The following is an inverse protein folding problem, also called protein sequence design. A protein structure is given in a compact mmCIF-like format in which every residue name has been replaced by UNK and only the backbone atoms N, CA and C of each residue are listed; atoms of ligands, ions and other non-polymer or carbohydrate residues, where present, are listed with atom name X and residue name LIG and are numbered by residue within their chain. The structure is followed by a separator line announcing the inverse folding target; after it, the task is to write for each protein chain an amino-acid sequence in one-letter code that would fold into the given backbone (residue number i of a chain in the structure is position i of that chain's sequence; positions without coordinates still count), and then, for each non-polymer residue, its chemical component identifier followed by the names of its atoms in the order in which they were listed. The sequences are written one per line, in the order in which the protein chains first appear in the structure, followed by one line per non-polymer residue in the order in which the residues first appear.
data_IF_669362406532
#
_entry.id   IF_669362406532
#
_cell.length_a   1.000
_cell.length_b   1.000
_cell.length_c   1.000
_cell.angle_alpha   90.00
_cell.angle_beta   90.00
_cell.angle_gamma   90.00
#
_symmetry.space_group_name_H-M   'P 1'
#
loop_
_entity.id
_entity.type
_entity.pdbx_description
1 polymer ?
#
# COMPACT_ATOMS: atom_id res chain seq x y z
N UNK A 1 1.22 -16.40 -11.70
CA UNK A 1 2.26 -14.68 -11.50
C UNK A 1 0.70 -13.97 -10.86
N UNK A 2 1.55 -13.90 -9.58
CA UNK A 2 1.01 -12.94 -8.40
C UNK A 2 1.12 -11.83 -8.85
N UNK A 3 -0.04 -10.47 -8.66
CA UNK A 3 -0.18 -9.14 -8.49
C UNK A 3 -0.66 -8.81 -7.36
N UNK A 4 -0.12 -8.01 -7.13
CA UNK A 4 -0.02 -7.34 -5.31
C UNK A 4 -0.48 -6.00 -5.64
N UNK A 5 -1.66 -5.36 -5.40
CA UNK A 5 -1.56 -4.05 -5.49
C UNK A 5 -1.77 -3.00 -4.21
N UNK A 6 -1.22 -2.00 -3.48
CA UNK A 6 -1.88 -1.57 -2.21
C UNK A 6 -1.94 -0.59 -2.63
N UNK A 7 -3.77 0.33 -2.31
CA UNK A 7 -3.87 1.13 -2.07
C UNK A 7 -3.63 1.94 -0.65
N UNK A 8 -2.94 2.61 -0.75
CA UNK A 8 -2.66 3.39 0.73
C UNK A 8 -2.53 5.06 0.53
N UNK A 9 -2.85 5.37 1.59
CA UNK A 9 -3.46 7.61 1.40
C UNK A 9 -1.76 7.80 1.44
N UNK A 10 -1.38 8.97 0.79
CA UNK A 10 -0.09 9.49 0.50
C UNK A 10 0.65 9.62 2.06
N UNK A 11 1.47 9.68 2.21
CA UNK A 11 2.59 10.42 3.56
C UNK A 11 3.40 9.21 3.83
N UNK A 12 3.61 8.09 3.12
CA UNK A 12 4.95 6.93 3.65
C UNK A 12 5.98 7.70 2.75
N UNK A 13 7.20 7.20 3.26
CA UNK A 13 8.68 8.03 2.99
C UNK A 13 8.81 6.47 1.83
N UNK A 14 9.72 7.07 0.48
CA UNK A 14 9.73 6.38 -0.63
C UNK A 14 10.75 5.27 0.15
N UNK A 15 11.53 5.28 1.08
CA UNK A 15 12.07 4.05 1.71
C UNK A 15 11.64 3.24 2.25
N UNK A 16 10.52 3.48 3.11
CA UNK A 16 9.34 2.57 3.49
C UNK A 16 8.75 1.74 2.90
N UNK A 17 8.13 2.39 1.85
CA UNK A 17 6.96 1.93 0.75
C UNK A 17 8.21 0.84 -0.14
N UNK A 18 9.65 1.40 -0.23
CA UNK A 18 10.08 0.44 -1.22
C UNK A 18 10.23 -1.18 -0.12
N UNK A 19 10.68 -0.80 1.56
CA UNK A 19 10.97 -2.16 1.77
C UNK A 19 9.98 -2.69 2.14
N UNK A 20 8.32 -1.76 2.16
CA UNK A 20 7.47 -2.77 2.01
C UNK A 20 6.82 -3.80 1.11
N UNK A 21 7.61 -3.55 -0.15
CA UNK A 21 7.14 -3.84 -1.54
C UNK A 21 7.89 -4.99 -1.17
N UNK A 22 9.28 -4.90 -1.03
CA UNK A 22 10.21 -6.36 -1.31
C UNK A 22 9.75 -7.15 0.09
N UNK A 23 9.52 -6.61 1.00
CA UNK A 23 8.81 -7.86 2.35
C UNK A 23 7.86 -8.39 1.61
N UNK A 24 6.72 -8.05 0.88
CA UNK A 24 5.52 -8.49 0.45
C UNK A 24 5.53 -9.10 -0.57
N UNK A 25 7.03 -8.72 -2.03
CA UNK A 25 7.72 -9.47 -2.81
C UNK A 25 7.63 -11.04 -2.14
N UNK A 26 8.29 -11.47 -0.65
CA UNK A 26 9.83 -12.39 -0.46
C UNK A 26 8.07 -13.29 0.47
N UNK A 27 7.16 -12.88 0.82
CA UNK A 27 6.04 -13.71 1.30
C UNK A 27 5.23 -13.96 0.42
N UNK A 28 4.88 -13.73 -0.45
CA UNK A 28 4.20 -14.03 -1.55
C UNK A 28 4.63 -15.07 -2.21
N UNK A 29 6.10 -14.84 -2.86
CA UNK A 29 6.64 -16.09 -3.48
C UNK A 29 7.06 -17.43 -2.48
N UNK A 30 7.59 -17.49 -1.08
CA UNK A 30 7.51 -17.81 -0.47
C UNK A 30 6.65 -18.80 -0.06
N UNK A 31 5.39 -18.27 0.06
CA UNK A 31 4.40 -19.05 0.70
C UNK A 31 3.39 -19.41 -0.84
N UNK A 32 3.82 -18.85 -2.20
CA UNK A 32 2.55 -19.60 -2.86
C UNK A 32 3.39 -20.24 -3.75
N UNK A 33 4.54 -20.39 -3.60
CA UNK A 33 5.76 -21.39 -4.07
C UNK A 33 6.09 -20.58 -5.31
N UNK A 34 6.28 -19.14 -5.59
CA UNK A 34 6.89 -18.42 -6.93
C UNK A 34 7.94 -18.03 -6.81
N UNK A 35 8.73 -18.23 -8.50
CA UNK A 35 10.00 -17.29 -7.79
C UNK A 35 9.71 -15.62 -8.15
N UNK A 36 10.65 -15.15 -7.02
CA UNK A 36 10.47 -13.87 -6.41
C UNK A 36 10.02 -12.66 -7.71
N UNK A 37 11.12 -13.11 -8.79
CA UNK A 37 11.10 -12.35 -10.14
C UNK A 37 9.39 -12.08 -10.68
N UNK A 38 8.75 -13.33 -10.50
CA UNK A 38 7.53 -13.35 -11.05
C UNK A 38 6.13 -12.74 -10.05
N UNK A 39 6.50 -12.43 -9.07
CA UNK A 39 5.60 -11.62 -7.95
C UNK A 39 6.01 -9.91 -8.34
N UNK A 40 4.65 -9.50 -8.27
CA UNK A 40 4.83 -8.25 -8.91
C UNK A 40 3.73 -7.41 -7.76
N UNK A 41 4.28 -6.49 -7.61
CA UNK A 41 3.82 -5.25 -6.26
C UNK A 41 3.88 -3.89 -6.81
N UNK A 42 2.63 -3.59 -6.60
CA UNK A 42 2.34 -2.13 -6.75
C UNK A 42 1.80 -1.47 -5.83
N UNK A 43 2.49 -0.25 -5.58
CA UNK A 43 1.61 0.89 -4.90
C UNK A 43 1.17 2.21 -5.25
N UNK A 44 -0.20 2.36 -5.09
CA UNK A 44 -1.19 3.46 -5.62
C UNK A 44 -1.12 4.36 -4.13
N UNK A 45 -0.63 5.68 -4.02
CA UNK A 45 -0.66 6.54 -3.06
C UNK A 45 -2.10 7.57 -3.76
N UNK A 46 -3.27 7.32 -2.67
CA UNK A 46 -3.55 8.39 -3.22
C UNK A 46 -4.15 9.59 -2.26
N UNK A 47 -4.19 10.92 -3.43
CA UNK A 47 -4.16 11.80 -2.28
C UNK A 47 -5.10 12.49 -0.75
N UNK A 48 -4.93 12.77 -0.32
CA UNK A 48 -5.96 12.91 1.24
C UNK A 48 -7.05 13.57 0.58
N UNK A 49 -7.31 14.34 0.03
CA UNK A 49 -8.76 14.95 -0.76
C UNK A 49 -9.34 13.94 -1.89
N UNK A 50 -8.56 12.79 -2.18
CA UNK A 50 -9.26 12.21 -3.63
C UNK A 50 -9.85 10.93 -2.53
N UNK A 51 -9.79 11.22 -1.52
CA UNK A 51 -10.74 9.81 -0.67
C UNK A 51 -11.85 9.98 0.07
N UNK A 52 -13.16 9.24 0.22
CA UNK A 52 -13.73 9.37 0.70
C UNK A 52 -14.59 8.40 1.58
N UNK A 53 -14.99 8.78 2.69
CA UNK A 53 -16.00 7.58 3.65
C UNK A 53 -16.83 8.05 4.64
N UNK A 54 -17.99 7.45 4.72
CA UNK A 54 -18.81 8.59 5.70
C UNK A 54 -19.30 9.97 5.58
N UNK A 55 -19.07 10.59 4.85
CA UNK A 55 -19.08 11.77 3.67
C UNK A 55 -17.87 12.48 4.21
N UNK A 56 -16.69 11.83 5.05
CA UNK A 56 -15.53 13.13 5.20
C UNK A 56 -14.33 12.27 3.97
N UNK A 57 -13.70 12.96 3.74
CA UNK A 57 -12.61 12.93 2.93
C UNK A 57 -10.89 12.65 4.26
N UNK A 58 -9.94 12.18 3.51
CA UNK A 58 -8.85 11.54 4.17
C UNK A 58 -8.22 12.81 5.27
N UNK A 59 -8.59 13.93 4.61
CA UNK A 59 -7.88 15.32 5.38
C UNK A 59 -8.61 15.87 7.09
N UNK A 60 -10.05 15.30 6.71
CA UNK A 60 -10.88 15.37 7.76
C UNK A 60 -11.34 14.28 8.52
N UNK A 61 -10.71 13.00 8.44
CA UNK A 61 -10.70 11.78 9.14
C UNK A 61 -9.70 11.74 9.74
N UNK A 62 -8.46 12.00 9.23
CA UNK A 62 -7.25 11.58 9.72
C UNK A 62 -6.87 11.99 11.40
N UNK A 63 -7.52 13.53 11.69
CA UNK A 63 -6.90 14.32 12.76
C UNK A 63 -8.31 13.55 14.06
N UNK A 64 -9.10 12.30 13.39
CA UNK A 64 -10.62 11.70 14.10
C UNK A 64 -10.10 10.66 14.99
N UNK A 65 -8.81 9.72 13.66
CA UNK A 65 -8.48 8.45 14.12
C UNK A 65 -7.16 8.35 14.71
N UNK A 66 -6.20 9.45 14.12
CA UNK A 66 -4.94 9.27 14.68
C UNK A 66 -5.14 10.62 15.67
N UNK A 67 -4.92 10.88 16.40
CA UNK A 67 -4.88 12.16 17.80
C UNK A 67 -3.16 12.25 18.23
#
# INVERSE_FOLDING_TARGET
MPLITIKTMKGSSKDVIEKTMKQINEIVASNLGYDPAHVWVFVEEVEHNHFLTAGKTWEELKPLLYK
#
